data_IF_787237434639
#
_entry.id   IF_787237434639
#
_cell.length_a   1.000
_cell.length_b   1.000
_cell.length_c   1.000
_cell.angle_alpha   90.00
_cell.angle_beta   90.00
_cell.angle_gamma   90.00
#
_symmetry.space_group_name_H-M   'P 1'
#
loop_
_entity.id
_entity.type
_entity.pdbx_description
1 polymer ?
#
# COMPACT_ATOMS: atom_id res chain seq x y z
N UNK A 1 -24.34 0.47 4.74
CA UNK A 1 -23.20 1.35 4.51
C UNK A 1 -23.43 2.71 3.81
N UNK A 2 -24.17 2.68 2.44
CA UNK A 2 -24.82 3.71 1.56
C UNK A 2 -25.15 4.70 2.66
N UNK A 3 -26.55 3.68 3.71
CA UNK A 3 -27.30 4.95 4.43
C UNK A 3 -26.66 5.38 5.11
N UNK A 4 -25.61 5.02 5.60
CA UNK A 4 -24.84 5.41 6.86
C UNK A 4 -24.34 6.76 6.19
N UNK A 5 -23.50 6.85 5.47
CA UNK A 5 -22.39 8.26 4.76
C UNK A 5 -23.55 9.36 4.72
N UNK A 6 -24.51 8.91 4.03
CA UNK A 6 -25.85 9.95 3.64
C UNK A 6 -26.49 10.37 4.74
N UNK A 7 -26.42 10.23 6.28
CA UNK A 7 -26.48 10.47 7.26
C UNK A 7 -25.91 11.73 7.95
N UNK A 8 -24.41 11.62 7.20
CA UNK A 8 -23.47 12.66 7.39
C UNK A 8 -23.63 13.93 6.68
N UNK A 9 -24.02 14.43 5.92
CA UNK A 9 -24.43 14.96 4.96
C UNK A 9 -25.78 15.40 5.00
N UNK A 10 -25.95 16.84 4.80
CA UNK A 10 -27.90 17.80 5.32
C UNK A 10 -28.22 17.22 3.97
N UNK A 11 -29.86 17.21 4.59
CA UNK A 11 -30.67 15.95 3.08
C UNK A 11 -30.62 16.59 2.07
N UNK A 12 -30.82 18.50 2.29
CA UNK A 12 -31.07 19.79 1.15
C UNK A 12 -29.65 19.34 0.40
N UNK A 13 -28.49 18.52 0.60
CA UNK A 13 -27.65 18.70 -0.72
C UNK A 13 -27.37 18.04 -0.45
N UNK A 14 -27.98 16.18 -0.61
CA UNK A 14 -27.32 14.66 -1.04
C UNK A 14 -27.59 15.11 -2.53
N UNK A 15 -28.38 15.71 -3.37
CA UNK A 15 -29.14 15.49 -4.44
C UNK A 15 -27.26 16.34 -5.32
N UNK A 16 -26.68 17.28 -4.72
CA UNK A 16 -26.07 17.84 -4.97
C UNK A 16 -24.18 16.97 -4.74
N UNK A 17 -24.49 16.39 -4.30
CA UNK A 17 -22.51 16.01 -3.32
C UNK A 17 -22.52 14.56 -4.67
N UNK A 18 -21.26 14.05 -5.21
CA UNK A 18 -21.62 13.12 -5.50
C UNK A 18 -20.33 12.14 -4.91
N UNK A 19 -20.73 10.93 -4.84
CA UNK A 19 -20.43 9.81 -3.95
C UNK A 19 -19.08 9.43 -5.08
N UNK A 20 -18.18 8.52 -4.37
CA UNK A 20 -16.90 8.00 -5.50
C UNK A 20 -16.93 6.49 -4.29
N UNK A 21 -17.01 5.16 -4.94
CA UNK A 21 -16.89 4.06 -4.02
C UNK A 21 -15.21 3.04 -5.15
N UNK A 22 -14.29 3.48 -4.23
CA UNK A 22 -13.26 3.12 -5.08
C UNK A 22 -12.75 1.76 -4.40
N UNK A 23 -11.85 0.79 -5.01
CA UNK A 23 -11.32 -0.11 -4.06
C UNK A 23 -9.90 -0.04 -4.70
N UNK A 24 -9.25 -1.12 -4.50
CA UNK A 24 -8.05 -1.63 -4.70
C UNK A 24 -7.21 -2.88 -5.13
N UNK A 25 -6.63 -3.09 -4.59
CA UNK A 25 -5.59 -4.54 -5.08
C UNK A 25 -6.48 -5.52 -4.90
N UNK A 26 -7.76 -5.77 -3.94
CA UNK A 26 -8.83 -7.00 -4.12
C UNK A 26 -9.89 -6.75 -5.24
N UNK A 27 -10.11 -5.73 -5.29
CA UNK A 27 -10.77 -5.63 -6.84
C UNK A 27 -10.49 -5.39 -8.22
N UNK A 28 -8.98 -5.28 -8.21
CA UNK A 28 -7.99 -5.75 -9.17
C UNK A 28 -7.74 -7.12 -9.44
N UNK A 29 -7.63 -7.87 -8.63
CA UNK A 29 -7.71 -9.05 -8.35
C UNK A 29 -9.02 -10.47 -9.38
N UNK A 30 -9.92 -9.70 -9.01
CA UNK A 30 -11.42 -10.15 -9.73
C UNK A 30 -11.35 -10.25 -11.29
N UNK A 31 -11.24 -11.32 -12.25
CA UNK A 31 -11.83 -11.13 -13.82
C UNK A 31 -12.73 -10.09 -13.80
N UNK A 32 -12.43 -9.49 -15.29
CA UNK A 32 -13.14 -8.89 -16.11
C UNK A 32 -14.41 -8.55 -15.34
N UNK A 33 -14.92 -9.93 -16.07
CA UNK A 33 -16.51 -10.08 -15.57
C UNK A 33 -17.19 -10.12 -14.37
N UNK A 34 -16.07 -10.37 -13.16
CA UNK A 34 -16.56 -10.18 -11.57
C UNK A 34 -16.38 -8.89 -11.60
N UNK A 35 -15.82 -7.90 -12.66
CA UNK A 35 -15.58 -6.44 -12.17
C UNK A 35 -16.60 -5.72 -12.29
N UNK A 36 -17.08 -6.01 -13.74
CA UNK A 36 -18.18 -5.46 -13.96
C UNK A 36 -19.58 -5.55 -13.65
N UNK A 37 -19.66 -6.67 -12.74
CA UNK A 37 -20.56 -7.41 -12.12
C UNK A 37 -20.86 -6.57 -10.78
N UNK A 38 -19.28 -6.52 -10.23
CA UNK A 38 -19.36 -5.91 -8.97
C UNK A 38 -19.84 -4.26 -8.63
N UNK A 39 -19.31 -3.90 -10.11
CA UNK A 39 -19.06 -2.76 -9.93
C UNK A 39 -20.96 -1.82 -10.38
N UNK A 40 -21.63 -2.89 -11.22
CA UNK A 40 -22.73 -3.02 -11.72
C UNK A 40 -23.88 -2.81 -10.64
N UNK A 41 -23.48 -3.81 -9.84
CA UNK A 41 -24.39 -4.18 -8.59
C UNK A 41 -24.09 -2.71 -7.64
N UNK A 42 -23.03 -2.61 -7.21
CA UNK A 42 -22.22 -1.24 -5.86
C UNK A 42 -23.42 0.10 -6.63
N UNK A 43 -23.03 0.32 -8.01
CA UNK A 43 -23.72 1.37 -9.05
C UNK A 43 -25.21 1.11 -8.76
N UNK A 44 -26.28 0.33 -8.72
CA UNK A 44 -27.70 0.36 -8.59
C UNK A 44 -28.02 0.05 -7.31
N UNK A 45 -27.17 -0.34 -6.41
CA UNK A 45 -27.30 0.16 -4.77
C UNK A 45 -27.34 1.17 -4.59
N UNK A 46 -26.47 2.04 -4.90
CA UNK A 46 -26.07 3.58 -4.39
C UNK A 46 -27.15 4.30 -5.16
N UNK A 47 -27.63 3.57 -6.37
CA UNK A 47 -28.65 4.58 -6.88
C UNK A 47 -30.15 4.21 -6.40
N UNK A 48 -30.24 2.99 -5.67
CA UNK A 48 -31.65 2.66 -5.51
C UNK A 48 -32.05 3.37 -3.85
N UNK A 49 -30.83 3.29 -3.33
CA UNK A 49 -30.57 3.53 -1.45
C UNK A 49 -30.49 5.00 -1.12
N UNK A 50 -30.18 5.45 -1.87
CA UNK A 50 -29.72 6.86 -1.43
C UNK A 50 -30.05 8.01 -2.80
N UNK A 51 -29.86 9.24 -2.43
CA UNK A 51 -30.11 10.47 -3.43
C UNK A 51 -29.23 11.09 -3.81
N UNK A 52 -27.77 10.55 -3.62
CA UNK A 52 -26.50 10.94 -3.83
C UNK A 52 -26.57 11.17 -5.36
N UNK A 53 -25.49 12.37 -5.90
CA UNK A 53 -25.37 12.92 -7.11
C UNK A 53 -24.76 11.82 -7.91
N UNK A 54 -25.72 10.85 -9.44
CA UNK A 54 -25.24 10.01 -9.77
C UNK A 54 -24.87 10.47 -11.20
N UNK A 55 -24.07 10.08 -12.07
CA UNK A 55 -23.97 10.58 -13.24
C UNK A 55 -25.26 9.77 -14.15
N UNK A 56 -25.35 10.01 -15.90
CA UNK A 56 -26.30 9.03 -16.04
C UNK A 56 -25.52 8.10 -16.63
N UNK A 57 -26.67 6.84 -16.11
CA UNK A 57 -26.14 5.19 -16.18
C UNK A 57 -25.05 5.00 -17.53
N UNK A 58 -24.09 4.27 -17.59
CA UNK A 58 -22.60 4.12 -18.28
C UNK A 58 -22.48 5.58 -19.14
N UNK A 59 -21.93 6.48 -18.32
CA UNK A 59 -21.81 7.51 -19.17
C UNK A 59 -20.24 7.19 -18.33
N UNK A 60 -19.10 8.17 -19.48
CA UNK A 60 -17.89 7.88 -18.59
C UNK A 60 -17.30 8.36 -16.92
N UNK A 61 -18.38 9.23 -16.68
CA UNK A 61 -17.98 9.72 -15.26
C UNK A 61 -18.78 9.07 -14.16
N UNK A 62 -19.98 8.20 -14.56
CA UNK A 62 -20.30 6.96 -13.79
C UNK A 62 -19.03 6.03 -13.60
N UNK A 63 -18.21 5.31 -14.78
CA UNK A 63 -17.28 4.74 -14.54
C UNK A 63 -16.21 5.06 -13.29
N UNK A 64 -15.28 6.64 -13.45
CA UNK A 64 -15.21 7.19 -12.81
C UNK A 64 -15.12 7.24 -11.23
N UNK A 65 -16.49 7.20 -10.82
CA UNK A 65 -17.16 7.09 -9.41
C UNK A 65 -17.49 5.78 -9.04
N UNK A 66 -17.59 4.75 -9.92
CA UNK A 66 -17.43 3.45 -9.08
C UNK A 66 -16.65 2.54 -9.72
N UNK A 67 -14.98 2.44 -9.75
CA UNK A 67 -14.10 1.32 -10.27
C UNK A 67 -13.25 1.54 -9.43
N UNK A 68 -12.17 0.02 -9.60
CA UNK A 68 -11.00 -0.20 -9.31
C UNK A 68 -10.17 0.85 -9.52
N UNK A 69 -9.20 1.22 -8.63
CA UNK A 69 -7.85 2.03 -8.92
C UNK A 69 -6.46 1.17 -9.69
N UNK A 70 -5.75 1.79 -10.46
CA UNK A 70 -4.82 0.96 -10.30
C UNK A 70 -3.51 1.23 -9.56
N UNK A 71 -2.83 0.28 -9.39
CA UNK A 71 -1.99 0.50 -8.43
C UNK A 71 -1.05 1.72 -8.19
N UNK A 72 -0.73 2.26 -9.21
CA UNK A 72 -0.13 3.33 -9.65
C UNK A 72 -1.14 4.72 -8.66
N UNK A 73 -2.02 4.41 -9.22
CA UNK A 73 -2.86 5.52 -8.30
C UNK A 73 -3.19 5.82 -7.12
N UNK A 74 -3.11 4.37 -6.82
CA UNK A 74 -3.20 4.17 -5.41
C UNK A 74 -1.97 4.56 -4.37
N UNK A 75 -0.75 4.06 -5.38
CA UNK A 75 0.93 5.07 -4.67
C UNK A 75 0.51 6.58 -4.41
N UNK A 76 0.30 6.96 -5.86
CA UNK A 76 0.24 8.36 -5.90
C UNK A 76 -0.90 9.10 -4.93
N UNK A 77 -1.80 8.55 -4.82
CA UNK A 77 -2.67 9.12 -3.77
C UNK A 77 -2.00 9.02 -2.27
N UNK A 78 -1.53 7.89 -1.97
CA UNK A 78 -0.56 7.40 -0.64
C UNK A 78 0.25 8.65 -0.41
N UNK A 79 1.28 8.91 -1.07
CA UNK A 79 1.94 10.08 -1.39
C UNK A 79 1.62 11.39 -1.28
N UNK A 80 0.17 11.36 -1.50
CA UNK A 80 -0.42 12.86 -1.98
C UNK A 80 -0.66 13.22 0.01
N UNK A 81 -1.40 12.06 0.41
CA UNK A 81 -1.82 11.81 1.53
C UNK A 81 -0.48 12.17 2.65
N UNK A 82 0.44 11.38 2.44
CA UNK A 82 1.61 11.52 3.25
C UNK A 82 2.16 13.45 3.05
N UNK A 83 2.34 13.82 2.69
CA UNK A 83 2.85 15.51 1.83
C UNK A 83 1.66 15.91 2.65
N UNK A 84 0.70 16.19 2.37
CA UNK A 84 -0.47 16.88 2.59
C UNK A 84 -0.33 16.79 4.86
N UNK A 85 -0.15 15.42 5.03
CA UNK A 85 0.15 15.23 6.04
C UNK A 85 1.36 15.85 6.92
N UNK A 86 2.39 15.77 6.26
CA UNK A 86 3.06 16.32 6.83
C UNK A 86 3.79 18.14 6.51
N UNK A 87 2.83 18.51 6.32
CA UNK A 87 2.47 19.85 5.97
C UNK A 87 2.70 20.48 4.59
N UNK A 88 3.14 19.84 4.20
CA UNK A 88 3.78 20.32 2.17
C UNK A 88 2.57 19.92 1.52
N UNK A 89 2.23 21.42 0.65
CA UNK A 89 1.47 21.74 -0.46
C UNK A 89 2.33 21.33 -1.66
N UNK A 90 2.06 19.91 -1.96
CA UNK A 90 2.77 19.93 -3.16
C UNK A 90 2.15 20.53 -3.97
N UNK A 91 0.63 20.89 -4.11
CA UNK A 91 0.37 21.40 -5.77
C UNK A 91 0.75 22.80 -5.81
N UNK A 92 1.41 24.04 -4.60
CA UNK A 92 2.09 25.06 -4.23
C UNK A 92 3.58 25.16 -4.59
N UNK A 93 4.14 24.12 -4.53
CA UNK A 93 5.49 23.91 -4.53
C UNK A 93 6.28 24.21 -6.01
N UNK A 94 6.66 24.77 -5.80
CA UNK A 94 7.59 25.55 -7.26
C UNK A 94 9.14 25.12 -6.70
N UNK A 95 10.32 24.79 -7.30
CA UNK A 95 11.64 24.62 -7.12
C UNK A 95 12.31 23.52 -8.50
N UNK A 96 13.61 23.43 -8.25
CA UNK A 96 13.85 22.49 -8.48
C UNK A 96 13.88 21.17 -8.53
N UNK A 97 14.13 19.96 -8.88
CA UNK A 97 13.80 18.88 -8.75
C UNK A 97 14.80 18.31 -7.25
N UNK A 98 15.99 18.99 -7.28
CA UNK A 98 16.59 19.03 -5.90
C UNK A 98 15.74 19.22 -4.86
N UNK A 99 15.56 20.82 -4.70
CA UNK A 99 14.50 21.17 -3.66
C UNK A 99 13.50 20.95 -3.41
N UNK A 100 12.52 20.03 -4.44
CA UNK A 100 11.53 19.46 -4.42
C UNK A 100 11.64 17.99 -3.20
N UNK A 101 13.14 17.63 -3.81
CA UNK A 101 12.89 16.32 -3.65
C UNK A 101 13.18 15.99 -1.62
N UNK A 102 14.01 17.56 -1.44
CA UNK A 102 14.38 17.95 0.14
C UNK A 102 13.50 18.42 1.22
N UNK A 103 11.93 18.60 0.63
CA UNK A 103 10.66 19.50 1.09
C UNK A 103 9.88 18.12 0.89
N UNK A 104 9.48 16.99 0.43
CA UNK A 104 8.64 16.20 0.20
C UNK A 104 9.24 14.91 0.77
N UNK A 105 8.02 14.04 1.06
CA UNK A 105 8.43 12.73 2.08
C UNK A 105 7.96 11.94 1.10
N UNK A 106 8.84 10.80 0.77
CA UNK A 106 8.15 9.07 0.39
C UNK A 106 7.19 8.90 0.83
N UNK A 107 6.55 7.83 0.35
CA UNK A 107 5.65 6.83 0.52
C UNK A 107 5.96 5.41 0.54
N UNK A 108 5.45 4.83 1.72
CA UNK A 108 5.75 2.98 1.17
C UNK A 108 4.52 2.75 1.88
N UNK A 109 3.52 2.37 0.60
CA UNK A 109 1.96 1.52 1.36
C UNK A 109 2.44 -0.21 0.99
N UNK A 110 2.25 -0.81 2.03
CA UNK A 110 1.75 -1.83 2.22
C UNK A 110 0.09 -2.78 2.69
N UNK A 111 -0.71 -2.46 2.02
CA UNK A 111 -1.56 -3.56 2.31
C UNK A 111 -1.69 -4.87 2.07
N UNK A 112 -3.00 -5.16 2.39
CA UNK A 112 -3.44 -6.64 2.22
C UNK A 112 -3.08 -7.06 0.66
N UNK A 113 -3.52 -6.95 -0.67
CA UNK A 113 -3.56 -7.45 -1.92
C UNK A 113 -2.32 -6.76 -2.34
N UNK A 114 -1.52 -5.75 -1.82
CA UNK A 114 -0.48 -5.03 -3.01
C UNK A 114 0.31 -4.29 -2.23
N UNK A 115 1.72 -3.90 -2.38
CA UNK A 115 2.86 -3.50 -2.11
C UNK A 115 3.32 -2.06 -3.05
N UNK A 116 3.49 -0.36 -2.36
CA UNK A 116 3.37 0.28 -3.09
C UNK A 116 4.60 1.30 -2.53
N UNK A 117 5.94 1.71 -3.48
CA UNK A 117 6.85 2.68 -3.29
C UNK A 117 6.77 3.78 -3.85
N UNK A 118 6.92 5.09 -3.47
CA UNK A 118 6.34 6.71 -4.10
C UNK A 118 7.50 7.11 -3.87
N UNK A 119 8.31 7.81 -4.82
CA UNK A 119 9.17 9.27 -4.03
C UNK A 119 8.97 10.23 -5.35
N UNK A 120 9.71 11.41 -4.92
CA UNK A 120 9.96 12.10 -6.52
C UNK A 120 10.68 12.05 -7.43
N UNK A 121 11.00 12.53 -8.48
CA UNK A 121 11.83 12.36 -9.39
C UNK A 121 12.89 13.18 -9.59
N UNK A 122 14.39 13.15 -9.14
CA UNK A 122 14.84 13.54 -9.13
C UNK A 122 15.52 14.85 -10.83
N UNK A 123 15.57 13.61 -11.55
CA UNK A 123 15.97 13.50 -12.95
C UNK A 123 15.23 13.52 -13.73
N UNK A 124 14.50 14.35 -14.74
CA UNK A 124 13.87 14.22 -15.81
C UNK A 124 14.49 12.56 -16.31
N UNK A 125 13.16 11.68 -17.11
CA UNK A 125 13.91 11.17 -17.61
C UNK A 125 14.01 11.42 -19.26
N UNK A 126 14.53 12.71 -19.59
CA UNK A 126 15.34 13.03 -20.49
C UNK A 126 15.87 11.66 -21.85
N UNK A 127 15.51 11.29 -22.10
CA UNK A 127 15.99 10.52 -23.46
C UNK A 127 17.06 10.89 -24.11
N UNK A 128 18.33 10.60 -24.08
CA UNK A 128 19.56 11.21 -24.03
C UNK A 128 20.11 13.13 -25.17
N UNK A 129 18.71 13.50 -25.31
CA UNK A 129 19.01 14.90 -25.76
C UNK A 129 18.26 16.38 -25.81
N UNK A 130 18.03 16.55 -24.06
CA UNK A 130 17.40 17.45 -23.45
C UNK A 130 19.17 18.37 -22.82
N UNK A 131 19.55 19.66 -23.33
CA UNK A 131 19.58 20.77 -21.82
C UNK A 131 18.43 21.24 -21.48
N UNK A 132 19.00 20.83 -20.78
CA UNK A 132 17.73 21.00 -18.91
C UNK A 132 18.45 22.46 -18.49
N UNK A 133 17.90 23.71 -19.22
CA UNK A 133 18.25 24.60 -18.34
C UNK A 133 17.07 24.46 -17.00
N UNK A 134 17.93 24.36 -15.73
CA UNK A 134 16.98 24.11 -14.30
C UNK A 134 15.55 25.58 -14.56
N UNK A 135 14.84 25.36 -15.06
CA UNK A 135 13.99 26.23 -14.92
C UNK A 135 13.32 25.35 -13.91
N UNK A 136 12.48 26.85 -13.21
CA UNK A 136 11.80 26.51 -12.01
C UNK A 136 10.60 25.64 -12.62
N UNK A 137 9.81 24.59 -12.16
CA UNK A 137 8.66 24.40 -12.63
C UNK A 137 8.10 24.39 -11.79
N UNK A 138 7.12 25.10 -12.12
CA UNK A 138 5.79 24.82 -10.78
C UNK A 138 5.19 24.18 -11.61
N UNK A 139 4.66 23.37 -10.81
CA UNK A 139 3.72 22.16 -11.37
C UNK A 139 1.78 22.92 -11.26
N UNK A 140 1.63 23.10 -12.13
CA UNK A 140 0.46 23.95 -12.81
C UNK A 140 -1.13 22.75 -12.18
N UNK A 141 -0.51 21.44 -12.09
CA UNK A 141 -1.62 20.20 -12.12
C UNK A 141 -1.39 19.40 -11.44
N UNK A 142 -2.12 18.34 -10.98
CA UNK A 142 -2.16 17.01 -10.35
C UNK A 142 -1.43 16.21 -11.32
N UNK A 143 -1.89 16.15 -12.96
CA UNK A 143 -1.20 15.27 -14.08
C UNK A 143 0.19 15.92 -14.35
N UNK A 144 0.52 17.11 -14.20
CA UNK A 144 1.75 17.21 -14.34
C UNK A 144 3.21 16.74 -12.97
N UNK A 145 2.26 16.65 -11.83
CA UNK A 145 2.81 16.27 -10.39
C UNK A 145 3.25 14.77 -10.70
N UNK A 146 2.04 13.85 -11.31
CA UNK A 146 2.12 12.53 -11.43
C UNK A 146 3.47 12.55 -12.35
N UNK A 147 3.60 13.70 -13.12
CA UNK A 147 4.68 12.55 -14.40
C UNK A 147 6.28 12.92 -13.61
N UNK A 148 6.31 13.50 -12.63
CA UNK A 148 7.15 14.03 -11.69
C UNK A 148 7.53 13.23 -10.58
N UNK A 149 6.65 11.98 -10.23
CA UNK A 149 6.71 11.02 -9.07
C UNK A 149 7.29 9.56 -9.72
N UNK A 150 8.10 9.20 -9.21
CA UNK A 150 8.41 8.21 -9.08
C UNK A 150 7.35 6.98 -8.61
N UNK A 151 6.88 6.02 -8.78
CA UNK A 151 5.49 5.08 -8.37
C UNK A 151 5.28 3.79 -8.47
N UNK A 152 5.42 2.54 -8.30
CA UNK A 152 5.75 1.29 -8.47
C UNK A 152 4.49 0.62 -7.73
N UNK A 153 4.01 -0.34 -7.89
CA UNK A 153 2.81 -1.44 -7.51
C UNK A 153 3.10 -2.39 -7.83
N UNK A 154 3.37 -3.26 -6.79
CA UNK A 154 3.15 -4.61 -6.99
C UNK A 154 2.03 -5.72 -6.51
N UNK A 155 1.32 -6.15 -7.35
CA UNK A 155 -0.03 -6.74 -6.87
C UNK A 155 0.34 -8.34 -6.76
N UNK A 156 -0.32 -8.59 -5.60
CA UNK A 156 -0.46 -10.02 -5.10
C UNK A 156 0.65 -10.26 -3.91
N UNK A 157 1.89 -8.84 -3.57
CA UNK A 157 2.63 -8.89 -2.55
C UNK A 157 2.74 -8.77 -1.23
N UNK A 158 1.22 -8.28 -0.77
CA UNK A 158 0.85 -7.52 0.03
C UNK A 158 0.24 -8.89 1.36
N UNK A 159 0.47 -8.45 2.41
CA UNK A 159 -0.28 -9.31 3.54
C UNK A 159 -0.67 -10.19 3.29
N UNK A 160 -2.24 -10.10 3.26
CA UNK A 160 -2.92 -10.91 3.08
C UNK A 160 -2.91 -11.82 1.99
N UNK A 161 -2.55 -11.25 0.27
CA UNK A 161 -2.45 -12.47 -0.12
C UNK A 161 -1.34 -13.07 -0.44
N UNK A 162 -0.42 -12.41 -0.05
CA UNK A 162 0.98 -13.14 0.14
C UNK A 162 0.97 -14.12 1.21
N UNK A 163 0.93 -13.78 2.52
CA UNK A 163 0.16 -14.74 3.12
C UNK A 163 -0.76 -15.98 3.43
N UNK A 164 -1.83 -16.06 2.72
CA UNK A 164 -3.07 -17.03 1.87
C UNK A 164 -1.84 -17.69 1.11
N UNK A 165 -1.47 -16.85 -0.32
CA UNK A 165 -0.47 -18.03 -1.20
C UNK A 165 0.26 -18.65 -0.62
N UNK A 166 1.15 -18.53 0.23
CA UNK A 166 2.18 -19.16 1.20
C UNK A 166 1.56 -20.21 1.89
N UNK A 167 0.37 -20.13 2.90
CA UNK A 167 -0.10 -21.73 3.41
C UNK A 167 -0.38 -21.94 2.90
N UNK A 168 -1.25 -21.63 1.34
CA UNK A 168 -1.82 -22.95 0.26
C UNK A 168 -0.89 -23.21 -0.72
N UNK A 169 0.34 -23.13 -0.89
CA UNK A 169 1.39 -23.54 -1.47
C UNK A 169 2.23 -24.60 -0.36
N UNK A 170 2.26 -23.78 0.82
CA UNK A 170 2.48 -25.33 1.74
C UNK A 170 1.89 -26.01 1.95
N UNK A 171 0.80 -25.89 2.34
CA UNK A 171 -0.16 -27.39 2.45
C UNK A 171 -0.37 -28.35 1.06
N UNK A 172 -0.45 -27.71 0.09
CA UNK A 172 -0.18 -28.69 -1.41
C UNK A 172 1.11 -29.22 -1.81
N UNK A 173 1.85 -28.62 -1.20
CA UNK A 173 3.09 -29.46 -1.42
C UNK A 173 3.36 -30.59 -0.40
N UNK A 174 2.84 -30.35 1.01
CA UNK A 174 2.51 -31.23 2.06
C UNK A 174 1.71 -32.79 1.67
N UNK A 175 0.62 -32.01 0.97
CA UNK A 175 -0.42 -33.40 0.64
C UNK A 175 0.43 -34.51 -0.72
N UNK A 176 0.30 -33.16 -1.19
CA UNK A 176 1.94 -34.17 -2.45
C UNK A 176 2.69 -35.17 -1.96
N UNK A 177 3.06 -34.93 -0.95
CA UNK A 177 4.33 -36.10 -0.23
C UNK A 177 3.69 -36.97 1.31
N UNK A 178 1.73 -36.92 0.79
CA UNK A 178 1.19 -37.68 2.00
C UNK A 178 1.03 -37.18 2.99
N UNK A 179 1.66 -35.61 3.69
CA UNK A 179 1.88 -35.35 5.00
C UNK A 179 0.58 -34.96 5.37
N UNK A 180 0.27 -35.12 6.48
CA UNK A 180 -1.08 -34.34 7.15
C UNK A 180 -0.63 -33.43 8.08
N UNK A 181 0.94 -33.20 8.15
CA UNK A 181 1.28 -32.14 9.34
C UNK A 181 2.63 -31.71 8.48
N UNK A 182 2.71 -30.37 8.66
CA UNK A 182 3.96 -29.53 7.97
C UNK A 182 4.89 -28.87 9.13
N UNK A 183 5.71 -28.08 9.47
CA UNK A 183 6.37 -27.01 9.95
C UNK A 183 6.20 -25.87 9.31
N UNK A 184 5.95 -24.63 9.79
CA UNK A 184 5.36 -23.30 9.18
C UNK A 184 6.30 -22.64 9.46
N UNK A 185 7.46 -21.85 9.05
CA UNK A 185 8.10 -21.15 9.49
C UNK A 185 8.01 -19.39 10.29
N UNK A 186 6.67 -19.11 9.36
CA UNK A 186 5.89 -18.17 9.54
C UNK A 186 5.12 -17.77 10.63
N UNK A 187 4.34 -18.86 11.64
CA UNK A 187 3.97 -19.07 12.74
C UNK A 187 4.60 -18.90 13.67
N UNK A 188 3.74 -18.26 14.74
CA UNK A 188 4.54 -18.40 16.04
C UNK A 188 4.73 -19.88 16.72
N UNK A 189 5.65 -19.69 17.46
CA UNK A 189 6.00 -21.01 18.02
C UNK A 189 5.24 -21.96 18.70
N UNK A 190 4.18 -23.50 17.82
CA UNK A 190 3.76 -24.20 18.39
C UNK A 190 2.36 -23.61 18.26
N UNK A 191 1.96 -22.79 16.95
CA UNK A 191 0.74 -21.77 16.74
C UNK A 191 0.48 -22.95 15.90
N UNK A 192 -0.91 -23.49 15.73
CA UNK A 192 -1.62 -24.54 14.99
C UNK A 192 -2.56 -24.36 13.83
N UNK A 193 -2.81 -23.48 12.75
CA UNK A 193 -3.36 -24.33 12.04
C UNK A 193 -4.05 -25.14 10.79
N UNK A 194 -5.22 -24.76 10.31
CA UNK A 194 -5.88 -25.82 9.49
C UNK A 194 -5.63 -25.12 7.73
N UNK A 195 -5.34 -25.44 6.84
CA UNK A 195 -4.97 -25.44 5.65
C UNK A 195 -5.36 -26.80 4.69
N UNK A 196 -6.70 -26.59 4.16
CA UNK A 196 -6.67 -27.75 3.08
C UNK A 196 -6.77 -29.11 3.80
N UNK A 197 -7.27 -29.18 4.98
CA UNK A 197 -7.26 -30.56 5.60
C UNK A 197 -5.45 -31.21 6.55
N UNK A 198 -4.69 -29.86 6.06
CA UNK A 198 -3.12 -30.49 6.32
C UNK A 198 -3.26 -28.88 7.60
N UNK A 199 -2.05 -29.85 8.82
CA UNK A 199 -1.62 -28.91 9.97
C UNK A 199 -0.98 -28.37 9.64
N UNK A 200 -0.75 -26.71 9.71
CA UNK A 200 0.65 -26.33 9.67
C UNK A 200 0.66 -26.10 10.77
N UNK A 201 2.46 -26.05 11.58
CA UNK A 201 2.74 -26.11 12.82
C UNK A 201 3.50 -25.19 12.72
N UNK A 202 3.44 -23.74 13.17
CA UNK A 202 4.46 -23.10 13.36
C UNK A 202 5.76 -23.42 14.37
N UNK A 203 6.74 -22.72 13.68
CA UNK A 203 8.20 -23.17 14.22
C UNK A 203 8.97 -21.88 14.82
N UNK A 204 8.37 -20.69 14.28
CA UNK A 204 8.84 -19.18 14.88
C UNK A 204 10.33 -19.11 14.10
N UNK A 205 10.52 -19.59 13.24
CA UNK A 205 11.82 -19.41 12.62
C UNK A 205 11.62 -18.36 11.51
N UNK A 206 11.90 -17.01 12.02
CA UNK A 206 12.02 -15.83 11.40
C UNK A 206 12.61 -15.59 9.58
N UNK A 207 13.77 -15.94 10.32
CA UNK A 207 15.12 -15.93 9.03
C UNK A 207 14.55 -16.75 7.66
N UNK A 208 14.08 -18.25 8.26
CA UNK A 208 13.40 -18.96 7.09
C UNK A 208 11.82 -18.42 7.10
N UNK A 209 11.11 -17.91 7.51
CA UNK A 209 9.80 -17.41 6.87
C UNK A 209 10.63 -15.99 6.04
N UNK A 210 11.41 -15.11 6.37
CA UNK A 210 11.88 -14.10 5.21
C UNK A 210 12.37 -14.75 3.79
N UNK A 211 12.79 -16.10 4.13
CA UNK A 211 13.57 -17.02 3.05
C UNK A 211 12.05 -17.31 1.70
N UNK A 212 11.39 -17.72 2.46
CA UNK A 212 9.97 -18.27 1.62
C UNK A 212 9.13 -17.21 1.26
N UNK A 213 8.98 -16.09 1.48
CA UNK A 213 8.37 -14.77 1.31
C UNK A 213 9.39 -14.09 0.45
N UNK A 214 10.41 -13.85 0.33
CA UNK A 214 11.82 -13.55 -0.89
C UNK A 214 11.22 -14.74 -1.89
N UNK A 215 10.96 -15.78 -1.81
CA UNK A 215 10.70 -17.05 -3.02
C UNK A 215 9.48 -16.88 -3.74
N UNK A 216 8.43 -16.43 -2.92
CA UNK A 216 6.87 -16.44 -2.86
C UNK A 216 6.71 -14.87 -3.65
N UNK A 217 7.75 -14.02 -3.65
CA UNK A 217 7.97 -12.67 -4.39
C UNK A 217 8.51 -12.94 -5.25
N UNK A 218 9.58 -13.72 -5.85
CA UNK A 218 10.35 -13.94 -6.99
C UNK A 218 9.35 -14.58 -7.96
N UNK A 219 8.62 -15.52 -7.62
CA UNK A 219 7.78 -16.44 -8.24
C UNK A 219 6.29 -15.53 -8.75
N UNK A 220 6.04 -14.75 -7.87
CA UNK A 220 4.97 -14.00 -8.64
C UNK A 220 5.56 -12.88 -9.26
N UNK A 221 6.41 -12.13 -8.95
CA UNK A 221 7.26 -11.25 -10.20
C UNK A 221 7.47 -12.03 -12.15
N UNK A 222 7.84 -12.83 -11.83
CA UNK A 222 7.80 -14.25 -12.68
C UNK A 222 6.41 -14.04 -13.95
N UNK A 223 5.99 -14.59 -12.75
CA UNK A 223 4.20 -14.66 -13.44
C UNK A 223 3.94 -13.36 -14.05
N UNK A 224 3.88 -12.89 -13.39
CA UNK A 224 3.65 -10.82 -14.30
C UNK A 224 4.28 -10.78 -15.16
N UNK A 225 5.33 -11.34 -15.37
CA UNK A 225 5.88 -11.10 -17.19
C UNK A 225 7.03 -10.08 -16.45
N UNK A 226 7.61 -9.61 -14.86
CA UNK A 226 8.56 -8.57 -14.88
C UNK A 226 9.72 -9.45 -14.79
N UNK A 227 10.87 -9.11 -15.89
CA UNK A 227 12.16 -9.62 -15.69
C UNK A 227 12.78 -8.92 -14.97
N UNK A 228 11.90 -8.58 -14.11
CA UNK A 228 13.25 -8.64 -12.59
C UNK A 228 12.68 -9.23 -11.85
N UNK A 229 14.06 -9.86 -10.96
CA UNK A 229 13.69 -10.80 -9.27
C UNK A 229 13.76 -9.91 -8.27
N UNK A 230 13.57 -8.91 -8.48
CA UNK A 230 13.33 -7.89 -7.25
C UNK A 230 12.51 -7.02 -7.50
N UNK A 231 11.69 -6.62 -6.04
CA UNK A 231 10.86 -5.46 -6.26
C UNK A 231 11.84 -3.45 -6.76
N UNK A 232 13.07 -3.90 -6.47
CA UNK A 232 14.15 -2.83 -6.10
C UNK A 232 13.49 -1.52 -7.14
N UNK A 233 13.63 -0.46 -6.24
CA UNK A 233 13.52 1.08 -6.63
C UNK A 233 14.78 1.68 -7.42
N UNK A 234 15.05 2.40 -8.20
CA UNK A 234 16.08 2.97 -8.63
C UNK A 234 16.49 3.51 -7.34
N UNK A 235 17.89 3.58 -7.33
CA UNK A 235 18.96 4.33 -6.71
C UNK A 235 18.81 5.39 -5.89
N UNK A 236 18.29 6.24 -6.89
CA UNK A 236 17.78 7.26 -6.90
C UNK A 236 16.63 8.07 -6.50
N UNK A 237 15.74 6.87 -6.35
CA UNK A 237 14.43 7.23 -5.93
C UNK A 237 14.34 6.91 -4.42
N UNK A 238 15.14 6.07 -3.66
CA UNK A 238 15.58 5.91 -2.29
C UNK A 238 16.35 7.27 -2.00
N UNK A 239 17.57 7.32 -2.65
CA UNK A 239 18.71 8.29 -2.11
C UNK A 239 18.68 9.65 -2.03
N UNK A 240 17.58 10.32 -2.91
CA UNK A 240 17.31 11.43 -2.92
C UNK A 240 16.37 11.82 -2.03
N UNK A 241 15.55 11.16 -1.59
CA UNK A 241 14.36 10.83 -0.43
C UNK A 241 14.61 11.05 0.60
N UNK A 242 14.86 12.25 1.61
CA UNK A 242 15.77 12.04 3.00
C UNK A 242 14.59 11.58 3.64
N UNK A 243 13.34 11.16 3.77
CA UNK A 243 12.30 10.81 4.74
C UNK A 243 10.97 9.81 4.10
N UNK A 244 10.56 8.47 4.03
CA UNK A 244 9.44 7.71 3.86
C UNK A 244 8.78 7.52 5.15
N UNK A 245 7.45 7.63 4.45
CA UNK A 245 6.42 7.44 5.38
C UNK A 245 6.23 5.94 4.83
N UNK A 246 6.31 5.15 6.57
CA UNK A 246 5.99 3.89 6.20
C UNK A 246 4.40 3.45 6.46
N UNK A 247 3.36 3.17 6.17
CA UNK A 247 2.00 3.40 6.69
C UNK A 247 1.39 1.66 6.60
N UNK A 248 0.01 1.33 6.86
CA UNK A 248 -0.82 0.32 6.77
C UNK A 248 0.37 -0.48 7.36
N UNK A 249 0.04 -1.89 6.56
CA UNK A 249 0.99 -3.09 7.30
C UNK A 249 2.25 -2.47 8.11
N UNK A 250 2.91 -1.78 7.29
CA UNK A 250 4.44 -1.23 8.04
C UNK A 250 4.28 -0.53 9.29
N UNK A 251 3.34 0.20 9.47
CA UNK A 251 2.96 1.19 10.89
C UNK A 251 2.52 -0.40 12.29
N UNK A 252 1.49 -1.14 11.25
CA UNK A 252 0.82 -1.88 12.21
C UNK A 252 1.65 -2.92 12.61
N UNK A 253 2.40 -3.39 12.03
CA UNK A 253 2.98 -4.46 12.62
C UNK A 253 4.55 -3.74 13.19
N UNK A 254 5.13 -2.94 13.21
CA UNK A 254 6.34 -2.19 13.98
C UNK A 254 5.31 -1.62 15.40
N UNK A 255 4.51 -1.18 14.49
CA UNK A 255 3.46 -0.67 16.27
C UNK A 255 3.28 -1.69 17.22
N UNK A 256 3.29 -2.68 16.98
CA UNK A 256 2.07 -4.38 17.23
C UNK A 256 3.68 -4.53 18.44
N UNK A 257 5.03 -4.86 17.57
CA UNK A 257 6.10 -5.06 18.32
C UNK A 257 6.53 -4.16 18.83
N UNK A 258 6.83 -3.04 18.79
CA UNK A 258 7.06 -1.90 20.05
C UNK A 258 6.09 -1.82 21.46
N UNK A 259 4.85 -2.28 20.91
CA UNK A 259 3.80 -2.33 22.39
C UNK A 259 3.96 -3.70 22.50
N UNK A 260 3.88 -4.90 22.15
CA UNK A 260 3.80 -6.38 22.88
C UNK A 260 5.37 -6.39 23.10
N UNK A 261 5.94 -6.08 22.58
CA UNK A 261 7.19 -6.89 23.45
C UNK A 261 8.39 -5.32 23.75
N UNK A 262 8.10 -4.11 25.16
CA UNK A 262 8.12 -3.38 25.12
C UNK A 262 10.07 -3.45 25.54
N UNK A 263 10.71 -2.29 24.65
CA UNK A 263 11.97 -1.98 24.32
C UNK A 263 12.75 -2.99 23.30
N UNK A 264 11.79 -3.72 22.88
CA UNK A 264 12.23 -4.17 21.14
C UNK A 264 12.89 -3.48 20.34
N UNK A 265 11.85 -2.34 20.24
CA UNK A 265 12.33 -1.03 19.17
C UNK A 265 12.26 0.36 19.77
N UNK A 266 13.61 0.46 20.18
CA UNK A 266 14.23 1.67 20.87
C UNK A 266 14.21 3.11 19.70
N UNK A 267 14.10 2.71 18.39
CA UNK A 267 13.87 3.56 17.45
C UNK A 267 12.70 3.90 16.87
N UNK A 268 11.71 3.56 17.46
CA UNK A 268 10.10 3.84 16.94
C UNK A 268 9.53 4.80 17.22
N UNK A 269 9.33 5.92 16.03
CA UNK A 269 8.74 5.04 14.89
C UNK A 269 9.76 5.06 13.80
N UNK A 270 11.28 5.44 14.11
CA UNK A 270 12.25 5.29 12.66
C UNK A 270 13.11 3.98 13.43
N UNK A 271 12.69 3.12 13.55
CA UNK A 271 13.20 1.67 13.60
C UNK A 271 13.88 1.21 12.42
N UNK A 272 15.10 1.01 12.30
CA UNK A 272 16.27 0.92 11.08
C UNK A 272 15.57 -1.02 11.25
N UNK A 273 15.60 -1.51 10.07
CA UNK A 273 15.53 -2.57 9.33
C UNK A 273 16.32 -3.88 10.28
N UNK A 274 17.14 -3.71 11.03
CA UNK A 274 18.06 -4.66 11.80
C UNK A 274 17.20 -4.61 12.95
N UNK A 275 16.77 -3.72 13.45
CA UNK A 275 16.01 -3.74 15.12
C UNK A 275 14.81 -4.12 14.80
N UNK A 276 13.91 -4.10 13.79
CA UNK A 276 13.01 -5.15 13.50
C UNK A 276 12.89 -6.44 13.14
N UNK A 277 14.47 -6.53 12.54
CA UNK A 277 14.76 -8.09 12.34
C UNK A 277 14.95 -8.78 13.63
N UNK A 278 15.41 -7.91 14.70
CA UNK A 278 16.12 -8.54 16.09
C UNK A 278 14.57 -8.85 16.53
N UNK A 279 13.96 -7.84 16.84
CA UNK A 279 12.59 -7.56 17.39
C UNK A 279 11.60 -9.00 16.89
N UNK A 280 11.37 -8.97 15.64
CA UNK A 280 10.45 -9.63 15.14
C UNK A 280 11.55 -11.50 15.55
N UNK A 281 12.86 -11.46 15.17
CA UNK A 281 13.13 -13.01 15.43
C UNK A 281 12.71 -13.61 17.15
N UNK A 282 12.69 -12.23 17.96
CA UNK A 282 12.21 -12.71 19.43
C UNK A 282 10.71 -13.20 19.37
N UNK A 283 10.16 -12.28 18.65
CA UNK A 283 8.53 -12.15 18.61
C UNK A 283 8.10 -13.60 17.91
N UNK A 284 8.63 -13.83 17.14
CA UNK A 284 7.91 -14.99 16.52
C UNK A 284 8.55 -16.38 17.01
N UNK A 285 9.70 -16.74 17.70
CA UNK A 285 9.86 -17.28 18.84
C UNK A 285 9.44 -17.50 19.78
N UNK A 286 8.08 -17.04 19.91
CA UNK A 286 7.39 -17.16 21.45
C UNK A 286 6.46 -17.66 21.01
N UNK A 287 6.09 -18.90 22.23
CA UNK A 287 4.78 -19.54 22.33
C UNK A 287 3.85 -19.17 21.77
N UNK A 288 3.15 -19.74 20.97
CA UNK A 288 1.33 -18.94 20.44
C UNK A 288 0.63 -19.15 21.58
N UNK A 289 0.48 -19.61 22.84
CA UNK A 289 -0.12 -20.05 23.72
C UNK A 289 0.33 -18.60 24.91
N UNK A 290 1.44 -17.95 24.96
CA UNK A 290 2.01 -16.73 25.30
C UNK A 290 1.57 -15.55 25.01
N UNK A 291 1.57 -15.47 23.63
CA UNK A 291 0.82 -14.47 22.48
C UNK A 291 -0.78 -14.16 23.13
N UNK A 292 -1.14 -15.35 22.95
CA UNK A 292 -2.87 -15.23 23.15
C UNK A 292 -3.51 -15.05 24.73
N UNK A 293 -2.57 -15.24 25.57
CA UNK A 293 -3.14 -15.17 26.87
C UNK A 293 -2.11 -13.38 27.25
N UNK A 294 -0.78 -12.94 27.04
CA UNK A 294 -0.33 -11.34 26.58
C UNK A 294 -1.44 -10.66 26.21
N UNK A 295 -2.27 -9.84 26.97
CA UNK A 295 -3.53 -8.85 26.14
C UNK A 295 -3.19 -7.55 26.07
N UNK A 296 -1.41 -7.48 27.17
CA UNK A 296 -1.23 -6.08 27.15
C UNK A 296 -0.78 -5.37 25.88
N UNK A 297 -0.27 -6.33 24.56
CA UNK A 297 -0.03 -5.74 23.43
C UNK A 297 -0.97 -5.47 22.57
N UNK A 298 -2.16 -5.90 22.99
CA UNK A 298 -3.69 -5.75 22.16
C UNK A 298 -4.35 -4.08 22.37
N UNK A 299 -4.56 -3.84 21.39
CA UNK A 299 -5.29 -2.39 20.93
C UNK A 299 -6.38 -2.50 20.07
N UNK A 300 -6.53 -0.87 19.45
CA UNK A 300 -7.32 -0.93 18.42
C UNK A 300 -6.56 -1.23 17.09
N UNK A 301 -5.24 -0.97 16.68
CA UNK A 301 -4.36 -1.14 15.86
C UNK A 301 -4.01 -3.23 15.67
N UNK A 302 -4.45 -3.61 16.64
CA UNK A 302 -3.54 -4.75 16.83
C UNK A 302 -5.40 -5.88 17.14
N UNK A 303 -6.07 -5.93 16.25
CA UNK A 303 -7.36 -6.71 16.41
C UNK A 303 -6.93 -8.34 16.56
N UNK A 304 -7.50 -9.18 17.89
CA UNK A 304 -7.30 -10.42 18.14
C UNK A 304 -7.07 -11.56 16.99
N UNK A 305 -8.46 -11.21 16.01
CA UNK A 305 -8.34 -11.96 14.66
C UNK A 305 -7.09 -11.62 13.55
N UNK A 306 -5.90 -10.84 13.70
CA UNK A 306 -4.86 -10.20 13.02
C UNK A 306 -3.52 -10.95 14.28
N UNK A 307 -3.97 -11.56 15.20
CA UNK A 307 -2.70 -12.00 15.99
C UNK A 307 -1.55 -13.11 15.02
N UNK A 308 -2.38 -13.80 14.22
CA UNK A 308 -2.26 -15.28 13.66
C UNK A 308 -0.62 -15.08 13.15
N UNK A 309 -1.30 -13.90 12.37
CA UNK A 309 -0.57 -13.35 10.75
C UNK A 309 1.20 -12.42 11.54
N UNK A 310 1.09 -12.02 12.14
CA UNK A 310 1.87 -11.08 13.61
C UNK A 310 3.68 -11.10 12.82
N UNK A 311 3.47 -12.68 12.98
CA UNK A 311 4.70 -13.34 12.76
C UNK A 311 5.02 -12.83 10.92
N UNK A 312 4.09 -13.41 10.21
CA UNK A 312 4.25 -13.52 9.20
C UNK A 312 4.75 -11.47 8.26
N UNK A 313 3.61 -10.90 9.03
CA UNK A 313 3.70 -9.20 8.62
C UNK A 313 5.41 -8.88 9.16
N UNK A 314 5.51 -8.82 9.95
CA UNK A 314 7.63 -8.52 10.37
C UNK A 314 8.20 -9.26 9.76
N UNK A 315 8.18 -10.25 9.33
CA UNK A 315 8.78 -10.73 8.22
C UNK A 315 8.73 -10.60 6.66
N UNK A 316 7.74 -10.06 6.52
CA UNK A 316 7.00 -9.37 5.00
C UNK A 316 8.24 -7.80 4.80
N UNK A 317 7.83 -7.26 6.03
CA UNK A 317 8.80 -6.13 6.02
C UNK A 317 10.00 -6.40 5.87
N UNK A 318 10.67 -6.65 6.45
CA UNK A 318 11.92 -7.25 5.89
C UNK A 318 12.22 -7.71 4.26
N UNK A 319 11.49 -8.60 4.46
CA UNK A 319 11.10 -8.77 2.78
C UNK A 319 10.88 -7.91 1.74
N UNK A 320 10.39 -6.90 1.75
CA UNK A 320 9.86 -5.77 0.66
C UNK A 320 10.58 -4.14 0.71
N UNK A 321 11.07 -4.40 2.40
CA UNK A 321 11.95 -2.91 2.44
C UNK A 321 13.63 -3.32 1.62
N UNK A 322 14.16 -4.32 2.16
CA UNK A 322 15.31 -4.99 2.60
C UNK A 322 15.95 -4.79 0.70
N UNK A 323 17.01 -4.98 0.67
CA UNK A 323 18.29 -4.65 -0.42
C UNK A 323 18.06 -5.99 -1.10
N UNK A 324 18.10 -6.88 -0.51
CA UNK A 324 18.10 -8.62 -1.55
C UNK A 324 16.77 -8.49 -2.43
N UNK A 325 16.04 -7.90 -2.11
CA UNK A 325 14.68 -8.59 -2.79
C UNK A 325 13.62 -7.54 -2.41
N UNK A 326 13.93 -6.69 -1.59
CA UNK A 326 12.45 -5.48 -1.54
C UNK A 326 13.17 -4.34 -2.53
N UNK A 327 12.77 -3.42 -1.79
CA UNK A 327 12.70 -1.97 -2.62
C UNK A 327 13.83 -1.38 -2.26
N UNK A 328 15.14 -2.13 -1.69
CA UNK A 328 16.61 -1.56 -1.40
C UNK A 328 17.11 -1.04 -0.36
N UNK A 329 16.35 -0.63 0.20
CA UNK A 329 16.91 -0.14 1.81
C UNK A 329 17.69 -1.35 2.63
N UNK A 330 18.56 -0.20 3.09
CA UNK A 330 20.00 -1.36 4.25
C UNK A 330 19.16 -1.51 5.37
N UNK A 331 19.79 -2.52 6.13
CA UNK A 331 19.50 -2.47 7.37
C UNK A 331 19.49 -1.82 8.09
N UNK A 332 20.34 -0.96 8.52
CA UNK A 332 20.58 0.60 9.51
C UNK A 332 20.12 1.86 8.82
N UNK A 333 18.97 1.54 7.71
CA UNK A 333 18.65 2.56 7.67
C UNK A 333 17.36 3.34 8.47
N UNK A 334 17.74 4.80 8.75
CA UNK A 334 16.62 5.43 9.43
C UNK A 334 16.01 6.36 8.57
N UNK A 335 15.69 6.30 6.93
CA UNK A 335 15.13 6.93 6.53
C UNK A 335 13.54 7.00 6.31
N UNK A 336 12.97 5.73 7.24
CA UNK A 336 11.27 5.13 7.16
C UNK A 336 10.99 5.77 8.51
N UNK A 337 9.97 6.38 8.55
CA UNK A 337 9.24 6.19 10.12
C UNK A 337 7.70 5.88 9.58
N UNK A 338 7.46 4.98 10.66
CA UNK A 338 6.18 4.19 10.59
C UNK A 338 5.32 4.64 11.43
N UNK A 339 4.39 5.16 10.57
CA UNK A 339 3.22 5.93 11.06
C UNK A 339 1.44 5.88 9.90
N UNK A 340 0.67 5.95 11.36
CA UNK A 340 -0.45 5.50 10.91
C UNK A 340 -1.03 7.58 10.95
N UNK A 341 -0.78 8.08 11.71
CA UNK A 341 -1.23 9.32 11.66
C UNK A 341 -0.09 10.21 11.58
N UNK A 342 0.29 11.70 10.86
CA UNK A 342 1.18 12.73 10.55
C UNK A 342 0.34 14.24 11.11
N UNK A 343 0.82 14.53 12.14
CA UNK A 343 -0.10 15.94 12.41
C UNK A 343 -1.32 15.70 12.65
N UNK A 344 -1.96 14.52 13.39
CA UNK A 344 -3.37 14.48 13.70
C UNK A 344 -4.16 13.72 12.04
N UNK A 345 -3.62 13.99 11.30
CA UNK A 345 -3.83 13.34 9.68
C UNK A 345 -4.02 12.35 9.18
N UNK A 346 -4.54 11.78 9.33
CA UNK A 346 -4.84 10.40 8.41
C UNK A 346 -4.03 10.63 7.14
N UNK A 347 -2.90 9.54 6.73
CA UNK A 347 -2.09 9.32 5.96
C UNK A 347 -2.24 8.37 4.66
N UNK A 348 -3.18 7.89 4.80
CA UNK A 348 -3.67 6.62 3.94
C UNK A 348 -4.16 7.06 2.28
N UNK A 349 -3.90 6.62 1.28
CA UNK A 349 -4.31 6.39 0.22
C UNK A 349 -5.78 7.55 -0.33
N UNK A 350 -6.89 6.62 1.09
CA UNK A 350 -7.99 7.39 0.69
C UNK A 350 -8.23 9.28 1.18
N UNK A 351 -7.09 9.60 1.95
CA UNK A 351 -7.23 10.92 2.13
C UNK A 351 -6.55 11.79 0.83
N UNK A 352 -5.48 11.06 0.34
CA UNK A 352 -4.92 11.47 -1.06
C UNK A 352 -5.49 11.78 -1.91
N UNK A 353 -6.80 10.77 -2.60
CA UNK A 353 -7.74 10.70 -3.38
C UNK A 353 -8.77 11.81 -3.38
N UNK A 354 -8.94 11.70 -1.91
CA UNK A 354 -10.22 12.71 -1.81
C UNK A 354 -9.70 14.62 -1.79
N UNK A 355 -8.36 14.56 -1.32
CA UNK A 355 -7.83 15.91 -1.68
C UNK A 355 -7.33 16.09 -3.09
N UNK A 356 -6.81 15.12 -4.75
CA UNK A 356 -7.20 14.58 -5.42
C UNK A 356 -8.45 15.46 -6.10
N UNK A 357 -9.64 14.76 -5.69
CA UNK A 357 -11.24 15.39 -6.01
C UNK A 357 -11.18 16.91 -5.73
N UNK A 358 -11.01 17.34 -4.74
CA UNK A 358 -11.17 18.46 -3.83
C UNK A 358 -10.26 19.74 -4.84
N UNK A 359 -9.17 18.78 -5.46
CA UNK A 359 -8.42 19.96 -6.38
C UNK A 359 -8.73 19.89 -7.35
N UNK A 360 -9.19 18.79 -8.07
CA UNK A 360 -9.67 18.99 -9.56
C UNK A 360 -10.91 20.02 -9.76
N UNK A 361 -12.31 20.13 -8.67
CA UNK A 361 -13.08 20.60 -8.84
C UNK A 361 -13.07 21.91 -8.16
N UNK A 362 -11.98 22.28 -7.65
CA UNK A 362 -11.49 23.80 -7.83
C UNK A 362 -10.81 24.47 -9.10
N UNK A 363 -9.92 24.01 -9.62
CA UNK A 363 -9.45 23.98 -10.45
C UNK A 363 -10.39 23.87 -11.74
N UNK A 364 -11.77 23.09 -11.66
CA UNK A 364 -12.99 23.61 -12.89
C UNK A 364 -13.56 25.07 -12.53
N UNK A 365 -13.70 25.20 -11.09
CA UNK A 365 -14.50 26.29 -10.79
C UNK A 365 -13.86 27.41 -11.09
N UNK A 366 -12.88 27.25 -11.23
CA UNK A 366 -12.03 28.62 -11.62
C UNK A 366 -11.65 28.55 -13.14
N UNK A 367 -12.17 27.63 -13.75
CA UNK A 367 -12.34 27.77 -15.40
C UNK A 367 -10.77 27.72 -16.05
N UNK A 368 -10.04 26.83 -15.22
CA UNK A 368 -9.08 26.65 -15.51
C UNK A 368 -8.62 25.23 -16.52
N UNK A 369 -10.12 24.36 -16.36
CA UNK A 369 -10.13 22.74 -17.04
C UNK A 369 -11.03 23.00 -17.65
N UNK A 370 -10.99 22.56 -18.89
CA UNK A 370 -12.79 22.66 -19.65
C UNK A 370 -12.90 21.11 -19.83
N UNK A 371 -12.63 19.78 -19.48
CA UNK A 371 -12.83 18.69 -19.49
C UNK A 371 -12.23 18.03 -18.38
N UNK A 372 -13.22 17.98 -17.50
CA UNK A 372 -13.32 16.43 -16.48
C UNK A 372 -12.96 15.01 -17.59
N UNK A 373 -11.78 15.18 -17.90
CA UNK A 373 -11.17 13.67 -18.33
C UNK A 373 -10.39 13.08 -17.34
N UNK A 374 -10.77 11.99 -17.46
CA UNK A 374 -10.08 10.52 -16.44
C UNK A 374 -8.65 10.66 -17.34
N UNK A 375 -7.94 11.67 -17.04
CA UNK A 375 -6.58 11.41 -17.33
C UNK A 375 -5.72 9.93 -16.94
N UNK A 376 -5.82 8.76 -17.32
CA UNK A 376 -4.87 7.91 -17.21
C UNK A 376 -3.20 8.62 -17.05
N UNK A 377 -3.10 8.72 -15.73
CA UNK A 377 -1.99 8.84 -15.45
C UNK A 377 -0.87 8.60 -16.35
N UNK A 378 -0.30 9.29 -17.02
CA UNK A 378 0.57 8.59 -18.30
C UNK A 378 1.95 7.92 -17.58
N UNK A 379 1.82 7.16 -16.87
CA UNK A 379 2.97 6.56 -15.57
C UNK A 379 2.93 5.26 -16.65
N UNK A 380 3.78 5.19 -17.56
CA UNK A 380 4.46 4.29 -18.16
C UNK A 380 3.49 2.95 -18.73
N UNK A 381 3.12 2.56 -19.35
CA UNK A 381 2.04 1.51 -20.42
C UNK A 381 2.92 0.06 -19.20
N UNK A 382 1.48 0.14 -18.63
CA UNK A 382 1.50 -1.28 -17.68
C UNK A 382 1.34 -2.38 -18.90
N UNK A 383 2.31 -2.75 -19.73
CA UNK A 383 1.97 -4.28 -20.29
C UNK A 383 0.90 -4.74 -19.78
N UNK A 384 -0.12 -4.85 -21.06
CA UNK A 384 -1.02 -5.85 -20.51
C UNK A 384 -0.71 -6.68 -21.00
N UNK A 385 -0.30 -7.87 -20.31
CA UNK A 385 0.22 -9.03 -20.38
C UNK A 385 -0.99 -9.93 -20.50
N UNK A 386 -1.32 -10.54 -21.67
CA UNK A 386 -2.72 -11.15 -21.86
C UNK A 386 -2.78 -12.19 -20.53
#
# INVERSE_FOLDING_TARGET
MPTEIAKRVPTGDLKKTPVYVWATAGARALSETQQQLLWQTVTDVVRTETQFLLPPKQSLAEHDQFRAFLGVEQGFFAWLAANYGSGVDVTTIGGTGETLATQTVGALDVGGGSAQIVSLRTKGNGDGNGSGNGNMISATSLDELAERVYVRSYLGVGAAHAERRLRKETSATALTQGKKEVSFPCGFKNELETVDGVSLIGTGEYDACVLLIQDLQYAKLREDGFGETTLRAPDDAIHNTQTFLGMSLLFHATHWLHVAFPGSLAGFPNSSLHEIAIAGRGACATEWTQIVTDKDGLDENTPLDRLPGRCFDTALIQSILGLKSGFGFGEDTQKISFVDLVNGKDVEWTMGAALSLVHRARVHADGRDTALQCVALGVGKETKVA
#
